data_IF_650613234775
#
_entry.id   IF_650613234775
#
_cell.length_a   1.000
_cell.length_b   1.000
_cell.length_c   1.000
_cell.angle_alpha   90.00
_cell.angle_beta   90.00
_cell.angle_gamma   90.00
#
_symmetry.space_group_name_H-M   'P 1'
#
loop_
_entity.id
_entity.type
_entity.pdbx_description
1 polymer ?
#
# COMPACT_ATOMS: atom_id res chain seq x y z
N UNK A 1 -1.84 -8.43 6.13
CA UNK A 1 -1.14 -9.97 5.61
C UNK A 1 -0.28 -9.49 4.59
N UNK A 2 -0.85 -8.29 4.01
CA UNK A 2 0.01 -8.31 2.44
C UNK A 2 0.66 -6.69 2.63
N UNK A 3 1.07 -6.20 4.43
CA UNK A 3 1.65 -5.06 4.27
C UNK A 3 2.56 -5.55 5.72
N UNK A 4 2.86 -6.54 5.56
CA UNK A 4 4.05 -7.06 6.67
C UNK A 4 4.76 -8.55 6.20
N UNK A 5 6.11 -8.39 6.73
CA UNK A 5 7.06 -9.33 6.54
C UNK A 5 7.69 -8.81 5.16
N UNK A 6 7.63 -7.87 4.45
CA UNK A 6 8.57 -7.47 3.86
C UNK A 6 8.42 -5.91 3.55
N UNK A 7 9.24 -5.03 3.21
CA UNK A 7 9.09 -3.88 2.99
C UNK A 7 8.20 -3.59 1.30
N UNK A 8 7.01 -2.71 1.58
CA UNK A 8 5.73 -2.67 0.45
C UNK A 8 5.42 -1.43 0.13
N UNK A 9 5.46 -1.53 -1.32
CA UNK A 9 5.19 -0.25 -1.87
C UNK A 9 3.68 -0.26 -2.41
N UNK A 10 2.82 0.30 -1.65
CA UNK A 10 1.59 0.08 -1.77
C UNK A 10 1.16 1.60 -3.19
N UNK A 11 -0.04 1.11 -3.65
CA UNK A 11 -0.40 2.18 -4.42
C UNK A 11 -2.16 2.23 -4.30
N UNK A 12 -3.22 2.95 -4.11
CA UNK A 12 -4.51 2.72 -4.88
C UNK A 12 -4.57 3.09 -6.33
N UNK A 13 -5.69 2.19 -6.75
CA UNK A 13 -6.36 2.18 -8.58
C UNK A 13 -7.22 1.72 -8.53
N UNK A 14 -7.92 1.99 -10.08
CA UNK A 14 -9.19 1.39 -10.53
C UNK A 14 -8.59 0.80 -11.91
N UNK A 15 -9.04 -0.21 -12.51
CA UNK A 15 -8.48 -0.73 -13.55
C UNK A 15 -9.16 -0.30 -14.92
N UNK A 16 -10.16 0.79 -14.48
CA UNK A 16 -10.93 1.68 -15.94
C UNK A 16 -10.13 2.76 -15.63
N UNK A 17 -9.49 3.76 -14.97
CA UNK A 17 -8.59 4.78 -14.69
C UNK A 17 -8.07 5.10 -15.82
N UNK A 18 -8.57 6.89 -16.71
CA UNK A 18 -7.55 6.96 -17.72
C UNK A 18 -6.98 8.26 -17.75
N UNK A 19 -7.14 8.81 -16.61
CA UNK A 19 -6.04 10.16 -15.91
C UNK A 19 -4.71 9.77 -15.88
N UNK A 20 -3.84 10.20 -17.19
CA UNK A 20 -2.68 10.11 -17.39
C UNK A 20 -1.48 10.54 -15.92
N UNK A 21 -1.97 11.60 -15.17
CA UNK A 21 -1.12 12.03 -13.83
C UNK A 21 -1.56 10.84 -12.82
N UNK A 22 -3.26 10.00 -12.61
CA UNK A 22 -3.28 9.47 -11.57
C UNK A 22 -2.83 8.30 -11.92
N UNK A 23 -3.51 7.21 -11.74
CA UNK A 23 -3.48 5.54 -11.91
C UNK A 23 -2.47 5.30 -12.87
N UNK A 24 -2.15 5.91 -14.53
CA UNK A 24 -0.97 5.04 -14.94
C UNK A 24 -0.04 6.14 -14.80
N UNK A 25 0.02 6.81 -14.17
CA UNK A 25 1.69 7.60 -13.86
C UNK A 25 2.15 6.54 -12.22
N UNK A 26 1.23 6.46 -11.46
CA UNK A 26 1.37 5.29 -10.60
C UNK A 26 2.29 3.78 -11.14
N UNK A 27 1.31 3.13 -11.95
CA UNK A 27 1.78 2.34 -12.59
C UNK A 27 3.04 2.07 -13.17
N UNK A 28 3.27 3.01 -14.03
CA UNK A 28 4.59 3.53 -14.88
C UNK A 28 5.60 3.49 -14.16
N UNK A 29 5.44 4.55 -12.87
CA UNK A 29 6.74 4.59 -11.45
C UNK A 29 6.78 3.01 -11.02
N UNK A 30 5.98 2.17 -10.20
CA UNK A 30 6.15 1.04 -9.79
C UNK A 30 6.82 0.24 -10.78
N UNK A 31 6.27 0.14 -12.10
CA UNK A 31 6.98 -0.58 -13.27
C UNK A 31 8.59 -0.24 -13.47
N UNK A 32 8.92 0.87 -13.30
CA UNK A 32 10.20 1.40 -13.31
C UNK A 32 10.97 0.76 -11.75
N UNK A 33 10.51 0.75 -10.65
CA UNK A 33 10.94 0.68 -9.37
C UNK A 33 10.92 -0.85 -9.25
N UNK A 34 10.09 -1.92 -10.10
CA UNK A 34 10.17 -3.30 -10.54
C UNK A 34 11.40 -3.68 -11.24
N UNK A 35 11.43 -3.19 -12.51
CA UNK A 35 12.32 -3.52 -13.10
C UNK A 35 13.88 -3.13 -12.60
N UNK A 36 14.38 -2.10 -11.67
CA UNK A 36 15.30 -1.85 -11.23
C UNK A 36 15.11 -3.23 -9.60
N UNK A 37 14.54 -3.38 -8.79
CA UNK A 37 14.74 -4.67 -8.09
C UNK A 37 15.14 -5.83 -8.80
N UNK A 38 14.51 -6.03 -9.47
CA UNK A 38 14.20 -7.09 -10.11
C UNK A 38 15.70 -7.74 -10.57
N UNK A 39 16.48 -6.51 -11.43
CA UNK A 39 18.00 -6.47 -11.24
C UNK A 39 18.87 -7.24 -10.13
N UNK A 40 18.25 -7.29 -8.96
CA UNK A 40 18.77 -7.06 -7.93
C UNK A 40 18.36 -8.33 -7.00
N UNK A 41 18.10 -9.52 -7.50
CA UNK A 41 17.29 -10.61 -6.66
C UNK A 41 17.44 -10.22 -5.04
N UNK A 42 18.29 -10.80 -4.41
CA UNK A 42 18.64 -10.11 -3.06
C UNK A 42 17.90 -9.17 -2.29
N UNK A 43 17.53 -8.08 -2.98
CA UNK A 43 16.38 -7.17 -2.84
C UNK A 43 15.31 -7.04 -2.53
N UNK A 44 15.05 -7.85 -3.97
CA UNK A 44 13.59 -8.10 -4.48
C UNK A 44 12.67 -9.32 -3.78
N UNK A 45 13.39 -10.05 -3.17
CA UNK A 45 13.03 -10.86 -2.49
C UNK A 45 12.31 -10.31 -0.78
N UNK A 46 12.89 -9.33 -0.61
CA UNK A 46 12.57 -8.66 0.91
C UNK A 46 11.88 -7.46 0.14
N UNK A 47 11.13 -7.36 -0.82
CA UNK A 47 10.40 -6.17 -1.12
C UNK A 47 9.27 -6.59 -1.62
N UNK A 48 7.85 -6.08 -2.19
CA UNK A 48 6.96 -6.60 -2.78
C UNK A 48 5.86 -5.33 -2.67
N UNK A 49 5.27 -5.47 -4.10
CA UNK A 49 4.41 -4.05 -4.42
C UNK A 49 2.52 -5.17 -4.04
N UNK A 50 2.05 -3.94 -3.71
CA UNK A 50 0.51 -4.34 -3.89
C UNK A 50 0.02 -2.54 -4.59
N UNK A 51 -1.10 -3.58 -5.51
CA UNK A 51 -1.75 -2.48 -6.06
C UNK A 51 -3.66 -2.83 -5.46
N UNK A 52 -4.14 -1.92 -4.86
CA UNK A 52 -5.35 -1.87 -4.42
C UNK A 52 -6.45 -1.16 -4.43
N UNK A 53 -7.39 -1.89 -5.43
CA UNK A 53 -8.72 -1.13 -5.80
C UNK A 53 -9.23 0.05 -4.96
N UNK A 54 -9.90 1.15 -5.52
CA UNK A 54 -10.48 2.11 -4.94
C UNK A 54 -12.32 1.82 -5.39
N UNK A 55 -12.35 0.62 -6.06
CA UNK A 55 -14.00 0.07 -6.58
C UNK A 55 -14.05 -1.55 -6.54
N UNK A 56 -14.18 -1.72 -5.49
CA UNK A 56 -14.66 -3.26 -5.02
C UNK A 56 -15.64 -3.83 -6.16
N UNK A 57 -16.58 -2.73 -6.62
CA UNK A 57 -17.91 -2.85 -7.48
C UNK A 57 -17.71 -3.68 -8.63
N UNK A 58 -16.69 -2.60 -9.24
CA UNK A 58 -15.86 -3.20 -10.65
C UNK A 58 -14.90 -4.15 -11.17
N UNK A 59 -13.92 -3.77 -10.19
CA UNK A 59 -12.42 -4.64 -9.92
C UNK A 59 -12.33 -5.67 -8.86
N UNK A 60 -13.83 -6.63 -9.23
CA UNK A 60 -13.70 -8.07 -8.53
C UNK A 60 -12.41 -8.56 -8.96
N UNK A 61 -12.23 -9.86 -8.09
CA UNK A 61 -11.13 -10.55 -7.96
C UNK A 61 -10.40 -11.07 -9.70
N UNK A 62 -11.52 -11.40 -10.24
CA UNK A 62 -11.49 -11.88 -12.00
C UNK A 62 -10.70 -10.36 -12.34
N UNK A 63 -11.46 -9.47 -12.60
CA UNK A 63 -11.00 -8.27 -12.95
C UNK A 63 -9.61 -7.82 -12.85
N UNK A 64 -9.14 -7.71 -11.50
CA UNK A 64 -8.02 -7.67 -11.03
C UNK A 64 -7.17 -8.71 -11.52
N UNK A 65 -7.25 -10.09 -11.74
CA UNK A 65 -6.23 -10.64 -12.41
C UNK A 65 -6.24 -10.53 -13.37
N UNK A 66 -7.13 -10.34 -14.17
CA UNK A 66 -7.20 -10.29 -15.78
C UNK A 66 -5.78 -8.47 -16.30
N UNK A 67 -6.25 -7.74 -15.20
CA UNK A 67 -5.80 -6.55 -14.97
C UNK A 67 -4.22 -6.90 -14.86
N UNK A 68 -3.42 -7.14 -13.59
CA UNK A 68 -2.20 -7.88 -13.54
C UNK A 68 -2.09 -8.56 -14.32
N UNK A 69 -2.46 -9.79 -15.05
CA UNK A 69 -1.74 -10.40 -16.11
C UNK A 69 -0.73 -11.14 -15.49
N UNK A 70 0.53 -10.92 -16.31
CA UNK A 70 1.98 -11.55 -15.73
C UNK A 70 2.49 -11.10 -14.94
N UNK A 71 2.35 -9.63 -14.42
CA UNK A 71 2.77 -9.14 -13.08
C UNK A 71 2.72 -10.10 -11.86
N UNK A 72 1.50 -10.53 -11.69
CA UNK A 72 0.77 -11.34 -10.71
C UNK A 72 1.87 -12.95 -10.37
N UNK A 73 2.81 -13.02 -10.91
CA UNK A 73 3.68 -14.14 -11.01
C UNK A 73 3.72 -14.60 -9.93
N UNK A 74 3.49 -15.47 -9.42
CA UNK A 74 3.90 -16.19 -7.89
C UNK A 74 5.35 -16.62 -7.67
N UNK A 75 6.30 -16.74 -8.76
CA UNK A 75 7.51 -17.51 -8.95
C UNK A 75 8.26 -16.11 -9.17
N UNK A 76 7.98 -14.73 -9.36
CA UNK A 76 8.75 -13.77 -9.26
C UNK A 76 9.50 -13.89 -8.14
N UNK A 77 10.84 -13.14 -8.10
CA UNK A 77 11.23 -12.80 -6.45
C UNK A 77 10.91 -11.94 -5.72
N UNK A 78 10.52 -10.93 -6.74
CA UNK A 78 9.55 -9.34 -6.67
C UNK A 78 8.02 -9.85 -6.91
N UNK A 79 7.73 -10.06 -5.81
CA UNK A 79 5.94 -9.90 -5.79
C UNK A 79 5.32 -8.95 -6.15
N UNK A 80 4.18 -9.23 -6.89
CA UNK A 80 2.96 -8.01 -7.46
C UNK A 80 1.99 -8.44 -7.00
N UNK A 81 0.99 -7.69 -5.92
CA UNK A 81 -0.29 -8.10 -5.05
C UNK A 81 -1.43 -7.49 -6.07
N UNK A 82 -2.18 -7.50 -7.03
CA UNK A 82 -3.11 -6.77 -7.16
C UNK A 82 -4.48 -7.14 -6.54
N UNK A 83 -5.11 -6.48 -5.95
CA UNK A 83 -6.20 -6.63 -5.13
C UNK A 83 -7.09 -6.07 -4.54
N UNK A 84 -8.53 -6.82 -4.32
CA UNK A 84 -9.44 -5.37 -4.08
C UNK A 84 -10.19 -6.26 -2.92
N UNK A 85 -11.42 -5.61 -2.33
CA UNK A 85 -12.06 -5.74 -1.07
C UNK A 85 -13.63 -6.19 -1.38
N UNK A 86 -14.00 -6.82 -0.36
CA UNK A 86 -15.20 -7.52 -0.73
C UNK A 86 -16.37 -6.16 -0.72
N UNK A 87 -16.01 -5.02 -0.24
CA UNK A 87 -17.32 -4.42 -0.40
C UNK A 87 -16.64 -2.72 -0.43
N UNK A 88 -17.53 -1.91 -0.52
CA UNK A 88 -16.97 -0.44 -0.21
C UNK A 88 -16.74 -0.24 1.66
N UNK A 89 -17.48 -1.10 2.01
CA UNK A 89 -17.44 -1.15 3.38
C UNK A 89 -16.61 -1.67 4.03
N UNK A 90 -15.49 -2.66 3.00
CA UNK A 90 -14.29 -3.09 3.74
C UNK A 90 -13.17 -2.19 3.59
N UNK A 91 -13.43 -1.23 2.56
CA UNK A 91 -12.13 -0.75 1.75
C UNK A 91 -12.46 1.09 2.74
N UNK A 92 -13.32 1.15 3.14
CA UNK A 92 -13.54 2.42 3.88
C UNK A 92 -12.51 2.95 4.90
N UNK A 93 -12.24 1.47 6.44
CA UNK A 93 -11.64 1.88 7.49
C UNK A 93 -9.89 2.15 6.73
N UNK A 94 -9.43 0.99 5.51
CA UNK A 94 -8.05 0.94 5.35
C UNK A 94 -8.24 2.79 3.93
N UNK A 95 -9.14 2.97 3.85
CA UNK A 95 -8.42 4.39 2.89
C UNK A 95 -8.68 5.50 4.23
N UNK A 96 -9.37 5.30 5.32
CA UNK A 96 -9.42 6.24 6.16
C UNK A 96 -7.87 6.70 7.36
N UNK A 97 -7.71 4.97 7.52
CA UNK A 97 -6.45 4.79 7.67
C UNK A 97 -5.48 6.02 7.59
N UNK A 98 -5.11 5.75 5.95
CA UNK A 98 -3.90 5.85 5.04
C UNK A 98 -4.11 7.66 4.49
N UNK A 99 -5.50 8.01 4.99
CA UNK A 99 -5.52 9.44 4.56
C UNK A 99 -5.89 9.15 3.31
N UNK A 100 -6.42 8.21 2.87
CA UNK A 100 -6.50 8.37 1.28
C UNK A 100 -8.20 8.32 0.89
N UNK A 101 -8.52 9.76 0.79
CA UNK A 101 -9.60 10.31 0.41
C UNK A 101 -9.98 9.84 -1.10
N UNK A 102 -11.13 9.65 -1.16
CA UNK A 102 -11.65 8.97 -2.74
C UNK A 102 -13.50 9.93 -2.65
N UNK A 103 -13.68 10.13 -3.91
CA UNK A 103 -15.39 10.83 -4.26
C UNK A 103 -15.27 10.19 -5.74
N UNK A 104 -16.72 9.95 -5.60
CA UNK A 104 -17.15 9.79 -7.24
C UNK A 104 -17.36 11.08 -7.86
N UNK A 105 -16.52 11.02 -8.71
CA UNK A 105 -17.28 13.02 -9.48
C UNK A 105 -18.77 12.40 -10.05
N UNK A 106 -19.21 13.99 -10.16
CA UNK A 106 -20.58 13.84 -10.78
C UNK A 106 -20.86 14.68 -11.75
N UNK A 107 -21.27 14.77 -12.95
CA UNK A 107 -21.82 15.18 -14.23
C UNK A 107 -22.64 16.64 -13.53
N UNK A 108 -22.93 17.77 -14.85
CA UNK A 108 -23.57 18.65 -14.79
C UNK A 108 -25.16 18.26 -13.86
N UNK A 109 -25.52 17.38 -13.82
CA UNK A 109 -26.97 17.07 -13.98
C UNK A 109 -26.92 16.39 -12.17
N UNK A 110 -25.22 16.37 -11.24
CA UNK A 110 -25.45 15.70 -10.29
C UNK A 110 -25.76 14.18 -10.34
N UNK A 111 -25.41 13.98 -11.88
CA UNK A 111 -25.44 12.67 -11.16
C UNK A 111 -23.90 12.04 -11.38
N UNK A 112 -23.91 10.51 -10.49
CA UNK A 112 -22.60 10.02 -10.42
C UNK A 112 -22.19 9.99 -11.73
N UNK A 113 -20.57 10.00 -12.07
CA UNK A 113 -19.90 8.98 -13.27
C UNK A 113 -19.00 8.29 -12.71
N UNK A 114 -18.13 7.75 -13.46
CA UNK A 114 -17.31 6.78 -13.00
C UNK A 114 -15.97 7.00 -13.39
N UNK A 115 -15.51 8.49 -12.83
CA UNK A 115 -14.51 8.76 -12.60
C UNK A 115 -14.58 8.75 -11.27
N UNK A 116 -13.57 8.47 -10.27
CA UNK A 116 -13.40 8.41 -8.96
C UNK A 116 -12.13 9.71 -9.08
N UNK A 117 -12.30 11.08 -7.82
CA UNK A 117 -11.49 12.09 -7.54
C UNK A 117 -10.55 11.23 -6.48
N UNK A 118 -9.30 11.44 -6.83
CA UNK A 118 -8.73 11.18 -5.38
C UNK A 118 -7.63 11.67 -5.68
N UNK A 119 -6.54 12.00 -4.58
CA UNK A 119 -4.97 12.49 -4.80
C UNK A 119 -4.14 10.79 -5.14
N UNK A 120 -3.66 10.98 -6.06
CA UNK A 120 -2.15 10.06 -6.16
C UNK A 120 -2.04 10.27 -5.18
N UNK A 121 -1.51 8.95 -3.97
CA UNK A 121 -0.18 8.64 -3.16
C UNK A 121 -0.24 7.29 -3.61
N UNK A 122 0.98 7.05 -3.60
CA UNK A 122 2.04 5.70 -2.84
C UNK A 122 2.91 6.02 -1.70
N UNK A 123 2.22 4.43 -0.80
CA UNK A 123 2.58 4.48 0.75
C UNK A 123 3.62 3.42 0.63
N UNK A 124 4.96 4.21 1.33
CA UNK A 124 6.31 2.96 1.39
C UNK A 124 5.99 2.43 3.03
N UNK A 125 5.64 0.92 2.98
CA UNK A 125 5.26 0.21 4.43
C UNK A 125 6.69 0.24 4.65
N UNK A 126 6.94 -0.37 6.18
CA UNK A 126 8.14 -1.17 6.37
C UNK A 126 8.04 -2.80 6.64
N UNK A 127 8.82 -4.21 6.93
CA UNK A 127 8.09 -5.01 6.90
C UNK A 127 7.54 -5.12 8.29
N UNK A 128 7.15 -4.58 9.25
CA UNK A 128 6.17 -4.17 10.40
C UNK A 128 4.83 -3.92 10.23
N UNK A 129 4.58 -3.44 9.04
CA UNK A 129 3.64 -2.86 8.28
C UNK A 129 3.44 -1.25 9.11
N UNK A 130 3.95 -1.06 8.84
CA UNK A 130 4.13 0.86 9.26
C UNK A 130 4.66 1.73 8.51
N UNK A 131 3.44 2.84 7.95
CA UNK A 131 3.69 3.76 6.94
C UNK A 131 5.08 4.27 7.38
N UNK A 132 6.00 4.42 6.47
CA UNK A 132 7.21 5.05 6.80
C UNK A 132 7.37 6.43 5.88
N UNK A 133 6.97 6.16 4.03
CA UNK A 133 6.83 7.49 3.43
C UNK A 133 5.25 7.74 3.02
N UNK A 134 4.82 8.42 2.42
CA UNK A 134 4.01 8.68 1.37
C UNK A 134 4.62 9.87 0.38
N UNK A 135 4.57 9.12 -0.97
CA UNK A 135 4.84 9.79 -2.09
C UNK A 135 3.35 10.42 -3.13
N UNK A 136 3.50 11.88 -3.60
CA UNK A 136 2.13 12.58 -3.62
C UNK A 136 2.87 12.50 -5.20
N UNK A 137 1.90 13.31 -6.20
CA UNK A 137 2.08 13.18 -7.55
C UNK A 137 3.63 13.61 -7.99
N UNK A 138 4.14 14.99 -7.12
CA UNK A 138 5.25 15.58 -7.17
C UNK A 138 6.31 14.81 -6.78
N UNK A 139 6.25 13.55 -5.97
CA UNK A 139 7.12 13.31 -5.60
C UNK A 139 7.45 11.82 -6.16
N UNK A 140 6.69 11.71 -7.06
CA UNK A 140 6.86 10.14 -7.74
C UNK A 140 8.34 9.84 -8.52
N UNK A 141 9.19 10.38 -7.36
CA UNK A 141 10.95 10.09 -8.04
C UNK A 141 11.12 8.81 -7.77
N UNK A 142 11.31 7.72 -8.62
CA UNK A 142 12.60 6.28 -8.61
C UNK A 142 12.93 6.08 -8.23
N UNK A 143 13.91 7.11 -8.15
CA UNK A 143 15.71 6.77 -7.69
C UNK A 143 15.26 6.73 -6.04
N UNK A 144 14.69 8.05 -6.01
CA UNK A 144 14.47 8.71 -4.55
C UNK A 144 13.67 7.43 -3.95
N UNK A 145 12.38 6.58 -5.01
CA UNK A 145 11.79 5.72 -3.61
C UNK A 145 12.59 4.95 -3.30
N UNK A 146 13.80 4.25 -4.41
CA UNK A 146 14.26 2.88 -4.33
C UNK A 146 15.46 3.26 -3.39
N UNK A 147 15.98 4.47 -2.90
CA UNK A 147 16.76 4.63 -2.20
C UNK A 147 16.74 4.63 -0.66
N UNK A 148 14.75 4.86 -0.25
CA UNK A 148 13.85 4.83 0.19
C UNK A 148 13.57 3.44 1.05
N UNK A 149 13.34 2.58 -0.15
CA UNK A 149 13.41 1.11 0.02
C UNK A 149 14.54 0.50 0.76
N UNK A 150 15.74 0.83 -0.34
CA UNK A 150 17.19 0.52 0.40
C UNK A 150 17.32 0.53 1.73
N UNK A 151 17.12 1.87 2.25
CA UNK A 151 17.11 2.44 3.45
C UNK A 151 16.67 1.78 4.43
N UNK A 152 15.28 1.50 4.25
CA UNK A 152 14.45 0.26 5.42
C UNK A 152 15.16 -1.06 5.07
N UNK A 153 15.62 -1.50 4.07
CA UNK A 153 15.93 -2.65 3.97
C UNK A 153 17.48 -3.09 4.34
N UNK A 154 18.23 -2.12 5.14
CA UNK A 154 19.00 -1.73 5.91
C UNK A 154 18.95 -1.48 7.13
N UNK A 155 17.82 -1.14 7.63
CA UNK A 155 17.63 -1.24 8.93
C UNK A 155 17.90 -2.27 10.06
N UNK A 156 18.00 -2.58 11.29
CA UNK A 156 17.96 -3.36 12.07
C UNK A 156 16.68 -3.94 12.29
N UNK A 157 16.72 -5.31 11.98
CA UNK A 157 14.88 -5.64 12.37
C UNK A 157 14.79 -5.45 13.95
N UNK A 158 15.69 -5.25 14.85
CA UNK A 158 15.64 -5.25 16.44
C UNK A 158 15.65 -4.38 16.88
N UNK A 159 15.92 -2.81 16.06
CA UNK A 159 15.87 -1.98 16.56
C UNK A 159 14.59 -1.09 17.08
N UNK A 160 12.97 -2.17 16.45
CA UNK A 160 11.65 -1.87 17.54
C UNK A 160 11.39 -2.59 17.91
N UNK A 161 11.45 -3.52 18.28
CA UNK A 161 11.41 -4.39 19.06
C UNK A 161 10.66 -4.38 20.40
N UNK A 162 10.73 -3.47 21.13
CA UNK A 162 10.84 -2.85 22.60
C UNK A 162 9.94 -2.05 23.15
N UNK A 163 9.71 -0.96 21.89
CA UNK A 163 8.67 0.03 22.65
C UNK A 163 7.01 -0.39 22.74
N UNK A 164 6.54 -1.85 22.24
CA UNK A 164 5.35 -2.20 22.25
C UNK A 164 5.45 -3.08 23.52
N UNK A 165 6.56 -3.78 23.98
CA UNK A 165 6.70 -4.45 25.43
C UNK A 165 6.50 -4.06 26.61
N UNK A 166 7.13 -2.05 26.65
CA UNK A 166 7.22 -1.70 27.61
C UNK A 166 5.64 -1.21 28.55
N UNK A 167 4.64 -1.66 28.00
CA UNK A 167 3.30 -0.46 28.65
C UNK A 167 2.13 -2.02 29.91
N UNK A 168 2.92 -3.35 29.29
CA UNK A 168 2.23 -4.34 30.56
C UNK A 168 2.62 -4.84 31.98
N UNK A 169 3.60 -3.90 32.15
CA UNK A 169 3.95 -4.31 33.08
C UNK A 169 4.45 -3.48 34.77
N UNK A 170 2.95 -2.38 34.82
CA UNK A 170 3.11 -1.84 36.16
C UNK A 170 1.67 -1.89 36.59
N UNK A 171 1.08 -2.30 37.24
CA UNK A 171 -0.03 -2.19 38.90
C UNK A 171 -0.75 -3.83 39.25
N UNK A 172 -0.07 -4.33 39.91
CA UNK A 172 -0.15 -5.02 41.07
C UNK A 172 0.33 -4.93 42.40
N UNK A 173 -0.35 -3.51 42.96
CA UNK A 173 -0.05 -3.00 44.44
C UNK A 173 -1.67 -3.55 44.80
N UNK A 174 -1.73 -4.86 45.90
CA UNK A 174 -2.53 -5.13 46.51
C UNK A 174 -3.04 -3.88 47.48
N UNK A 175 -4.22 -3.49 47.82
CA UNK A 175 -4.67 -2.96 49.15
C UNK A 175 -5.79 -4.25 49.45
N UNK A 176 -5.79 -4.60 50.74
CA UNK A 176 -6.43 -5.50 51.39
C UNK A 176 -7.30 -3.93 52.45
N UNK A 177 -8.56 -4.22 52.52
CA UNK A 177 -9.34 -3.22 53.45
C UNK A 177 -10.51 -4.45 53.95
N UNK A 178 -9.54 -4.65 55.27
CA UNK A 178 -10.54 -4.96 56.37
C UNK A 178 -10.86 -4.01 56.97
N UNK A 179 -12.61 -4.64 57.23
CA UNK A 179 -13.67 -3.70 58.11
C UNK A 179 -15.14 -4.69 57.79
#
# INVERSE_FOLDING_TARGET
>A
RYTTGRVTLLSFMYTYCTDPIGCPLAYETMMTIRSRLLARPELARRVQLVSLSFDPVHDVPAEMKRYAGRLADPASPLRWHFLTTRSVAELKPLLDELGQDVSVEVDAKGQPTRVLNHMLKLFLIDARGRVREIYSTAFLLPEVMLNDIETLLLEPTDRWGDAARGDAGGARSGRQFVG
#
